data_IF_685941535044
#
_entry.id   IF_685941535044
#
_cell.length_a   1.000
_cell.length_b   1.000
_cell.length_c   1.000
_cell.angle_alpha   90.00
_cell.angle_beta   90.00
_cell.angle_gamma   90.00
#
_symmetry.space_group_name_H-M   'P 1'
#
loop_
_entity.id
_entity.type
_entity.pdbx_description
1 polymer ?
#
# COMPACT_ATOMS: atom_id res chain seq x y z
N UNK A 1 20.10 19.09 5.32
CA UNK A 1 19.09 18.21 4.82
C UNK A 1 20.09 16.89 4.51
N UNK A 2 19.88 16.54 5.52
CA UNK A 2 20.96 14.63 5.74
C UNK A 2 19.96 13.75 4.96
N UNK A 3 20.25 12.63 4.32
CA UNK A 3 19.45 11.38 3.93
C UNK A 3 18.40 10.99 4.38
N UNK A 4 18.05 10.70 5.65
CA UNK A 4 17.29 10.98 6.49
C UNK A 4 15.79 12.07 5.84
N UNK A 5 16.08 12.77 6.10
CA UNK A 5 15.12 13.84 6.16
C UNK A 5 14.87 13.88 4.45
N UNK A 6 15.74 13.38 3.73
CA UNK A 6 15.65 13.81 2.55
C UNK A 6 14.29 12.32 1.79
N UNK A 7 14.48 10.99 2.63
CA UNK A 7 13.94 10.12 2.01
C UNK A 7 12.55 10.13 2.77
N UNK A 8 12.41 10.78 4.19
CA UNK A 8 11.10 11.25 4.91
C UNK A 8 10.32 12.00 3.60
N UNK A 9 11.38 12.99 3.15
CA UNK A 9 10.49 13.92 1.94
C UNK A 9 9.89 13.35 1.29
N UNK A 10 10.75 12.43 0.53
CA UNK A 10 10.08 11.43 -0.40
C UNK A 10 9.05 10.59 -0.49
N UNK A 11 9.16 9.60 0.66
CA UNK A 11 8.49 9.18 1.02
C UNK A 11 6.90 9.62 1.46
N UNK A 12 6.62 11.05 2.33
CA UNK A 12 5.49 11.79 2.13
C UNK A 12 4.93 12.14 0.86
N UNK A 13 5.66 12.47 -0.32
CA UNK A 13 5.30 13.04 -1.54
C UNK A 13 4.88 12.18 -2.07
N UNK A 14 5.14 10.54 -2.12
CA UNK A 14 5.17 9.74 -3.16
C UNK A 14 3.63 9.12 -2.46
N UNK A 15 3.79 9.10 -0.82
CA UNK A 15 2.21 8.56 -0.14
C UNK A 15 1.54 9.32 -0.81
N UNK A 16 1.61 10.78 -0.66
CA UNK A 16 0.05 11.76 -1.03
C UNK A 16 -0.07 11.69 -2.37
N UNK A 17 0.81 11.48 -3.52
CA UNK A 17 0.47 10.75 -4.58
C UNK A 17 -0.07 9.41 -5.47
N UNK A 18 0.25 8.07 -4.33
CA UNK A 18 -0.61 7.15 -3.81
C UNK A 18 -2.38 7.38 -3.67
N UNK A 19 -2.37 7.93 -2.59
CA UNK A 19 -3.84 8.22 -2.53
C UNK A 19 -4.48 9.06 -3.32
N UNK A 20 -3.96 9.97 -3.99
CA UNK A 20 -4.35 10.33 -4.76
C UNK A 20 -4.71 9.82 -6.01
N UNK A 21 -4.16 8.79 -6.63
CA UNK A 21 -4.58 7.28 -7.00
C UNK A 21 -5.71 6.41 -6.84
N UNK A 22 -5.58 6.26 -5.39
CA UNK A 22 -5.99 5.31 -5.03
C UNK A 22 -7.63 6.07 -4.96
N UNK A 23 -7.94 6.99 -4.47
CA UNK A 23 -9.01 7.93 -4.54
C UNK A 23 -9.61 8.03 -6.08
N UNK A 24 -8.82 8.26 -7.29
CA UNK A 24 -9.65 8.25 -8.45
C UNK A 24 -10.11 6.90 -8.82
N UNK A 25 -10.08 5.50 -8.03
CA UNK A 25 -9.92 4.36 -8.59
C UNK A 25 -11.52 4.55 -8.75
N UNK A 26 -12.20 3.83 -9.70
CA UNK A 26 -13.70 3.51 -10.10
C UNK A 26 -14.45 2.42 -9.03
N UNK A 27 -15.12 2.85 -8.50
CA UNK A 27 -16.55 2.18 -6.90
C UNK A 27 -16.58 1.00 -7.92
N UNK A 28 -17.15 0.46 -8.89
CA UNK A 28 -17.57 -0.20 -9.11
C UNK A 28 -16.56 -1.24 -10.16
N UNK A 29 -15.01 -1.26 -10.10
CA UNK A 29 -14.16 -1.81 -11.03
C UNK A 29 -13.01 -2.45 -10.09
N UNK A 30 -13.28 -2.71 -8.63
CA UNK A 30 -12.32 -3.79 -8.29
C UNK A 30 -12.26 -5.05 -8.49
N UNK A 31 -12.76 -5.61 -9.44
CA UNK A 31 -12.68 -7.30 -9.68
C UNK A 31 -12.01 -6.41 -11.39
N UNK A 32 -11.75 -5.18 -11.44
CA UNK A 32 -11.61 -5.21 -13.32
C UNK A 32 -10.09 -5.94 -13.43
N UNK A 33 -9.92 -6.42 -14.59
CA UNK A 33 -8.45 -7.37 -14.65
C UNK A 33 -8.33 -6.30 -16.22
N UNK A 34 -7.09 -6.09 -16.64
CA UNK A 34 -6.44 -5.51 -18.02
C UNK A 34 -6.00 -7.06 -18.40
N UNK A 35 -5.53 -7.88 -18.01
CA UNK A 35 -5.22 -9.38 -18.64
C UNK A 35 -5.74 -10.25 -17.13
N UNK A 36 -5.95 -11.30 -17.77
CA UNK A 36 -6.86 -12.21 -17.41
C UNK A 36 -6.28 -13.13 -15.97
N UNK A 37 -4.95 -13.57 -16.06
CA UNK A 37 -4.25 -13.90 -15.39
C UNK A 37 -3.04 -12.98 -14.50
N UNK A 38 -3.61 -11.68 -14.07
CA UNK A 38 -3.30 -10.71 -13.33
C UNK A 38 -4.50 -10.27 -11.99
N UNK A 39 -3.80 -9.72 -11.22
CA UNK A 39 -4.48 -9.12 -10.38
C UNK A 39 -5.60 -8.13 -10.80
N UNK A 40 -6.50 -8.11 -10.32
CA UNK A 40 -7.56 -7.06 -10.25
C UNK A 40 -6.84 -5.55 -10.00
N UNK A 41 -7.45 -4.47 -10.09
CA UNK A 41 -7.44 -3.09 -9.73
C UNK A 41 -7.38 -3.22 -8.37
N UNK A 42 -8.26 -3.78 -7.62
CA UNK A 42 -8.51 -3.79 -6.33
C UNK A 42 -7.29 -4.56 -5.77
N UNK A 43 -6.97 -5.78 -6.20
CA UNK A 43 -5.75 -6.49 -5.85
C UNK A 43 -4.52 -5.71 -5.99
N UNK A 44 -4.49 -5.02 -6.96
CA UNK A 44 -3.04 -4.64 -7.77
C UNK A 44 -3.20 -3.37 -6.79
N UNK A 45 -4.29 -2.52 -6.16
CA UNK A 45 -4.08 -1.46 -5.34
C UNK A 45 -3.51 -1.44 -4.04
N UNK A 46 -4.19 -2.99 -3.51
CA UNK A 46 -3.92 -3.18 -1.95
C UNK A 46 -2.21 -3.41 -1.56
N UNK A 47 -1.89 -4.63 -2.82
CA UNK A 47 -0.64 -4.52 -3.15
C UNK A 47 0.67 -3.30 -2.80
N UNK A 48 0.15 -2.53 -2.98
CA UNK A 48 0.42 -1.32 -2.85
C UNK A 48 1.15 -0.80 -1.42
N UNK A 49 -0.34 -1.26 -0.69
CA UNK A 49 -0.23 -0.99 0.87
C UNK A 49 0.79 -2.18 2.19
N UNK A 50 0.19 -3.58 1.25
CA UNK A 50 1.65 -4.35 1.24
C UNK A 50 2.99 -3.98 1.38
N UNK A 51 3.46 -3.59 0.22
CA UNK A 51 4.42 -2.82 0.45
C UNK A 51 5.26 -1.88 1.52
N UNK A 52 4.24 -1.03 1.79
CA UNK A 52 4.78 -0.07 3.08
C UNK A 52 4.85 -0.86 4.03
N UNK A 53 3.49 -1.89 4.52
CA UNK A 53 3.43 -2.91 5.74
C UNK A 53 4.46 -3.73 6.17
N UNK A 54 4.90 -4.33 4.61
CA UNK A 54 5.65 -5.27 5.08
C UNK A 54 7.73 -4.96 5.52
N UNK A 55 7.39 -3.72 4.73
CA UNK A 55 8.66 -3.20 4.73
C UNK A 55 8.99 -2.64 5.92
N UNK A 56 8.39 -1.95 6.45
CA UNK A 56 7.96 -1.31 7.57
C UNK A 56 8.61 -2.38 9.12
N UNK A 57 7.58 -3.00 8.99
CA UNK A 57 7.15 -4.09 9.76
C UNK A 57 8.59 -4.74 9.99
N UNK A 58 9.44 -5.13 8.74
CA UNK A 58 10.48 -6.31 8.36
C UNK A 58 12.11 -4.73 8.90
N UNK A 59 11.82 -4.16 8.68
CA UNK A 59 12.99 -2.54 9.21
C UNK A 59 12.70 -2.79 10.69
N UNK A 60 11.71 -2.69 11.38
CA UNK A 60 11.79 -2.79 12.77
C UNK A 60 11.96 -3.78 13.79
N UNK A 61 11.38 -4.82 12.84
CA UNK A 61 12.29 -6.28 13.68
C UNK A 61 13.27 -6.38 13.14
N UNK A 62 14.44 -6.22 12.51
CA UNK A 62 15.30 -6.06 12.28
C UNK A 62 15.53 -7.27 11.30
N UNK A 63 14.40 -7.91 10.59
CA UNK A 63 14.77 -9.01 9.50
C UNK A 63 13.84 -8.88 8.38
N UNK A 64 13.36 -9.80 7.60
CA UNK A 64 12.84 -10.31 6.55
C UNK A 64 12.62 -11.72 6.17
N UNK A 65 12.02 -12.63 6.66
CA UNK A 65 11.69 -13.46 6.59
C UNK A 65 10.43 -14.01 5.60
N UNK A 66 10.30 -15.43 5.22
CA UNK A 66 8.82 -15.69 4.28
C UNK A 66 7.37 -15.94 4.97
N UNK A 67 7.89 -15.88 6.52
CA UNK A 67 6.67 -16.37 7.54
C UNK A 67 6.25 -15.47 7.85
N UNK A 68 6.76 -13.91 7.68
CA UNK A 68 6.60 -12.90 9.06
C UNK A 68 5.41 -11.96 8.11
N UNK A 69 4.70 -11.53 9.03
CA UNK A 69 3.02 -11.28 8.15
C UNK A 69 2.56 -9.64 9.30
N UNK A 70 2.81 -8.71 8.49
CA UNK A 70 2.55 -7.60 9.64
C UNK A 70 1.16 -7.92 9.97
N UNK A 71 0.42 -7.39 11.26
CA UNK A 71 -0.85 -7.49 11.94
C UNK A 71 -1.51 -6.71 10.82
N UNK A 72 -2.95 -6.48 11.20
CA UNK A 72 -3.90 -6.05 10.43
C UNK A 72 -3.63 -5.26 8.88
N UNK A 73 -3.35 -6.40 7.70
CA UNK A 73 -2.88 -6.04 6.88
C UNK A 73 -4.10 -6.85 5.86
N UNK A 74 -5.17 -7.24 6.16
CA UNK A 74 -6.63 -8.01 5.63
C UNK A 74 -6.26 -6.68 4.51
N UNK A 75 -6.60 -7.70 3.09
CA UNK A 75 -6.97 -6.48 2.28
C UNK A 75 -8.83 -6.52 1.91
N UNK A 76 -8.64 -5.05 1.67
CA UNK A 76 -10.09 -4.77 1.82
C UNK A 76 -11.07 -5.09 0.61
N UNK A 77 -12.16 -5.63 0.49
CA UNK A 77 -12.96 -5.92 -0.99
C UNK A 77 -13.63 -4.82 -1.54
N UNK A 78 -13.35 -3.73 -1.46
CA UNK A 78 -14.28 -2.38 -1.63
C UNK A 78 -12.93 -1.67 -2.26
N UNK A 79 -13.27 -0.63 -3.34
CA UNK A 79 -12.67 0.56 -3.73
C UNK A 79 -12.50 1.75 -2.74
N UNK A 80 -13.81 2.04 -1.77
CA UNK A 80 -13.58 2.74 -1.11
C UNK A 80 -12.65 2.78 0.19
N UNK A 81 -12.50 1.60 0.64
CA UNK A 81 -11.59 0.82 1.56
C UNK A 81 -9.85 1.20 1.33
N UNK A 82 -9.76 1.25 0.04
CA UNK A 82 -7.73 1.12 -0.09
C UNK A 82 -7.38 2.40 -0.09
N UNK A 83 -7.88 3.31 -0.44
CA UNK A 83 -7.52 4.81 0.45
C UNK A 83 -7.18 5.07 2.14
N UNK A 84 -8.11 5.08 2.60
CA UNK A 84 -7.79 4.61 4.18
C UNK A 84 -6.71 3.57 4.25
N UNK A 85 -7.26 2.57 4.17
CA UNK A 85 -5.96 1.20 4.44
C UNK A 85 -4.31 2.01 3.83
N UNK A 86 -4.57 1.80 2.67
CA UNK A 86 -3.00 2.50 2.46
C UNK A 86 -2.62 3.75 3.47
N UNK A 87 -3.54 4.50 3.53
CA UNK A 87 -2.92 6.25 4.46
C UNK A 87 -2.76 5.52 6.54
N UNK A 88 -3.77 4.50 6.46
CA UNK A 88 -3.60 4.40 7.68
C UNK A 88 -1.76 3.65 8.01
N UNK A 89 -1.58 2.45 7.50
CA UNK A 89 -0.42 1.87 7.38
C UNK A 89 1.01 2.69 6.77
N UNK A 90 0.52 3.25 6.04
CA UNK A 90 1.52 4.60 5.63
C UNK A 90 2.45 5.68 6.93
N UNK A 91 1.33 5.17 8.36
CA UNK A 91 1.16 5.99 9.33
C UNK A 91 1.59 5.62 10.15
N UNK A 92 1.95 4.12 10.22
CA UNK A 92 2.23 3.36 11.45
C UNK A 92 3.50 3.12 11.47
#
# INVERSE_FOLDING_TARGET
>A
MNELEMFLGAWAREAESTLKLLRALPATQYDFRPDAGGRSLGELAWHLAEGDAYMSYGIDAGQFSMDMKPPNIERPRTVEALAPGYERIHRE
#
